data_IF_215453928376
#
_entry.id   IF_215453928376
#
_cell.length_a   1.000
_cell.length_b   1.000
_cell.length_c   1.000
_cell.angle_alpha   90.00
_cell.angle_beta   90.00
_cell.angle_gamma   90.00
#
_symmetry.space_group_name_H-M   'P 1'
#
loop_
_entity.id
_entity.type
_entity.pdbx_description
1 polymer ?
#
# COMPACT_ATOMS: atom_id res chain seq x y z
N UNK A 1 -7.84 -29.82 -17.94
CA UNK A 1 -9.10 -29.01 -17.70
C UNK A 1 -8.62 -27.65 -18.03
N UNK A 2 -9.87 -26.94 -18.94
CA UNK A 2 -9.48 -25.58 -19.00
C UNK A 2 -9.88 -24.52 -17.63
N UNK A 3 -9.14 -23.35 -17.30
CA UNK A 3 -8.92 -22.67 -15.86
C UNK A 3 -10.46 -22.15 -15.81
N UNK A 4 -11.34 -22.32 -16.99
CA UNK A 4 -13.19 -21.65 -16.96
C UNK A 4 -13.93 -22.69 -16.81
N UNK A 5 -13.76 -23.67 -17.00
CA UNK A 5 -14.82 -24.97 -16.65
C UNK A 5 -14.45 -25.65 -15.34
N UNK A 6 -15.56 -25.30 -14.27
CA UNK A 6 -15.98 -25.42 -13.10
C UNK A 6 -16.06 -27.26 -13.04
N UNK A 7 -15.60 -27.91 -12.06
CA UNK A 7 -15.31 -29.07 -11.73
C UNK A 7 -17.11 -29.51 -11.60
N UNK A 8 -17.16 -31.11 -11.85
CA UNK A 8 -18.40 -31.72 -12.10
C UNK A 8 -19.33 -31.54 -10.65
N UNK A 9 -20.22 -31.56 -9.86
CA UNK A 9 -20.66 -32.09 -8.89
C UNK A 9 -20.61 -33.12 -8.39
N UNK A 10 -20.63 -34.33 -9.09
CA UNK A 10 -20.69 -35.77 -9.22
C UNK A 10 -18.66 -36.32 -8.66
N UNK A 11 -18.11 -35.77 -9.20
CA UNK A 11 -16.32 -35.71 -8.97
C UNK A 11 -16.40 -34.87 -8.24
N UNK A 12 -16.50 -33.72 -7.59
CA UNK A 12 -16.29 -33.30 -6.21
C UNK A 12 -17.13 -34.28 -4.85
N UNK A 13 -18.25 -34.92 -5.16
CA UNK A 13 -18.71 -36.02 -4.29
C UNK A 13 -17.66 -37.03 -4.01
N UNK A 14 -17.04 -37.20 -5.64
CA UNK A 14 -15.63 -38.49 -5.37
C UNK A 14 -14.63 -38.04 -5.03
N UNK A 15 -14.04 -36.65 -5.04
CA UNK A 15 -13.11 -36.28 -4.36
C UNK A 15 -13.37 -36.10 -2.58
N UNK A 16 -14.54 -36.41 -2.01
CA UNK A 16 -14.40 -35.96 -0.82
C UNK A 16 -14.65 -37.29 -0.11
N UNK A 17 -15.21 -37.94 -0.90
CA UNK A 17 -15.23 -39.64 -0.83
C UNK A 17 -14.16 -40.47 -0.85
N UNK A 18 -12.64 -40.28 -1.57
CA UNK A 18 -11.36 -40.80 -1.54
C UNK A 18 -11.89 -41.81 -2.56
N UNK A 19 -12.46 -41.81 -3.64
CA UNK A 19 -13.18 -42.10 -5.15
C UNK A 19 -12.00 -42.05 -5.90
N UNK A 20 -11.20 -41.58 -5.97
CA UNK A 20 -10.37 -41.09 -6.75
C UNK A 20 -8.93 -41.46 -7.53
N UNK A 21 -8.60 -41.94 -8.14
CA UNK A 21 -7.08 -42.22 -8.45
C UNK A 21 -5.91 -41.04 -8.03
N UNK A 22 -5.10 -41.77 -7.67
CA UNK A 22 -4.07 -40.67 -7.06
C UNK A 22 -4.27 -39.53 -8.02
N UNK A 23 -3.26 -39.71 -9.73
CA UNK A 23 -3.11 -38.64 -10.75
C UNK A 23 -4.51 -37.70 -10.88
N UNK A 24 -5.43 -38.23 -10.25
CA UNK A 24 -6.59 -37.56 -10.51
C UNK A 24 -7.18 -36.62 -9.42
N UNK A 25 -6.88 -37.24 -8.45
CA UNK A 25 -6.78 -36.04 -6.96
C UNK A 25 -5.96 -35.03 -7.17
N UNK A 26 -4.58 -35.16 -7.61
CA UNK A 26 -3.55 -34.33 -7.78
C UNK A 26 -3.97 -33.25 -8.68
N UNK A 27 -4.70 -33.56 -9.98
CA UNK A 27 -5.26 -32.32 -10.90
C UNK A 27 -6.50 -31.95 -10.90
N UNK A 28 -7.51 -32.39 -9.84
CA UNK A 28 -8.50 -31.61 -9.34
C UNK A 28 -7.96 -30.83 -7.94
N UNK A 29 -7.42 -31.09 -7.07
CA UNK A 29 -6.68 -30.12 -6.22
C UNK A 29 -6.14 -29.15 -6.60
N UNK A 30 -5.25 -29.43 -7.50
CA UNK A 30 -4.36 -27.86 -8.55
C UNK A 30 -5.46 -27.05 -8.68
N UNK A 31 -6.57 -27.59 -9.67
CA UNK A 31 -7.98 -27.02 -9.85
C UNK A 31 -8.55 -26.24 -8.79
N UNK A 32 -8.78 -26.81 -7.66
CA UNK A 32 -9.57 -26.42 -6.74
C UNK A 32 -8.61 -25.09 -6.27
N UNK A 33 -7.16 -25.51 -6.21
CA UNK A 33 -6.48 -24.21 -5.40
C UNK A 33 -6.22 -23.07 -6.31
N UNK A 34 -6.67 -22.91 -8.01
CA UNK A 34 -7.10 -22.11 -8.49
C UNK A 34 -8.05 -21.25 -8.58
N UNK A 35 -8.81 -21.94 -8.73
CA UNK A 35 -10.69 -21.42 -8.47
C UNK A 35 -11.57 -21.98 -7.37
N UNK A 36 -11.72 -20.59 -7.17
CA UNK A 36 -12.38 -20.21 -6.22
C UNK A 36 -13.54 -20.51 -5.37
N UNK A 37 -14.78 -20.83 -6.92
CA UNK A 37 -15.72 -21.51 -7.25
C UNK A 37 -15.78 -22.87 -7.10
N UNK A 38 -14.64 -23.73 -7.12
CA UNK A 38 -14.98 -25.16 -7.18
C UNK A 38 -14.03 -25.45 -5.52
N UNK A 39 -13.10 -24.22 -4.91
CA UNK A 39 -13.40 -24.20 -3.25
C UNK A 39 -13.96 -24.38 -1.96
N UNK A 40 -15.31 -23.52 -3.01
CA UNK A 40 -16.30 -23.19 -2.52
C UNK A 40 -17.66 -24.50 -2.27
N UNK A 41 -17.62 -24.95 -3.49
CA UNK A 41 -18.52 -25.94 -3.68
C UNK A 41 -18.11 -27.37 -3.32
N UNK A 42 -16.20 -27.51 -2.96
CA UNK A 42 -15.85 -28.39 -1.72
C UNK A 42 -16.45 -27.99 -0.61
N UNK A 43 -16.13 -26.99 -0.29
CA UNK A 43 -16.44 -26.62 1.58
C UNK A 43 -17.67 -26.49 2.13
N UNK A 44 -18.93 -26.54 1.02
CA UNK A 44 -20.19 -26.63 1.47
C UNK A 44 -20.97 -27.93 1.27
N UNK A 45 -19.50 -29.24 0.67
CA UNK A 45 -19.91 -30.23 0.74
C UNK A 45 -19.90 -31.06 2.21
N UNK A 46 -19.31 -30.67 3.22
CA UNK A 46 -18.39 -30.75 4.47
C UNK A 46 -19.58 -29.99 5.46
N UNK A 47 -20.45 -30.78 6.34
CA UNK A 47 -21.29 -30.54 7.17
C UNK A 47 -20.86 -30.07 8.35
N UNK A 48 -21.36 -29.32 8.84
CA UNK A 48 -20.32 -28.55 10.48
C UNK A 48 -20.53 -29.41 11.41
N UNK A 49 -21.35 -30.30 11.83
CA UNK A 49 -20.88 -31.70 12.38
C UNK A 49 -19.80 -32.59 12.02
N UNK A 50 -18.94 -32.39 10.75
CA UNK A 50 -17.71 -33.60 10.35
C UNK A 50 -16.55 -32.52 10.47
N UNK A 51 -17.00 -31.17 10.72
CA UNK A 51 -15.86 -30.03 10.63
C UNK A 51 -15.07 -30.19 12.27
N UNK A 52 -13.86 -30.59 12.55
CA UNK A 52 -13.10 -30.21 13.78
C UNK A 52 -12.78 -28.42 14.21
N UNK A 53 -13.54 -28.36 15.46
CA UNK A 53 -13.00 -26.58 15.42
C UNK A 53 -11.77 -27.04 15.90
N UNK A 54 -10.87 -26.13 14.80
CA UNK A 54 -8.89 -26.09 14.95
C UNK A 54 -9.24 -25.15 16.04
N UNK A 55 -7.87 -24.66 16.71
CA UNK A 55 -7.47 -23.76 17.48
C UNK A 55 -7.21 -22.76 16.71
N UNK A 56 -7.24 -21.66 17.34
CA UNK A 56 -7.40 -20.12 16.15
C UNK A 56 -5.42 -19.62 15.46
N UNK A 57 -5.04 -20.49 16.46
CA UNK A 57 -3.87 -20.15 15.65
C UNK A 57 -2.75 -21.45 14.70
N UNK A 58 -3.79 -22.37 14.28
CA UNK A 58 -3.49 -23.41 13.38
C UNK A 58 -3.21 -23.01 12.16
N UNK A 59 -3.95 -22.40 11.35
CA UNK A 59 -3.70 -21.62 9.98
C UNK A 59 -2.33 -21.02 9.71
N UNK A 60 -2.26 -20.00 11.19
CA UNK A 60 -0.51 -19.26 10.89
C UNK A 60 0.38 -20.39 11.13
N UNK A 61 0.44 -21.58 12.08
CA UNK A 61 1.00 -22.44 12.01
C UNK A 61 1.38 -23.39 11.02
N UNK A 62 0.76 -23.39 10.61
CA UNK A 62 0.65 -24.49 9.17
C UNK A 62 1.32 -23.23 8.20
N UNK A 63 0.98 -22.04 8.21
CA UNK A 63 1.43 -21.25 6.58
C UNK A 63 3.19 -20.90 6.63
N UNK A 64 3.33 -20.92 8.03
CA UNK A 64 4.73 -21.00 8.71
C UNK A 64 5.32 -22.09 8.46
N UNK A 65 5.00 -22.83 8.93
CA UNK A 65 5.97 -24.54 8.92
C UNK A 65 6.10 -24.33 7.19
N UNK A 66 4.95 -23.96 6.36
CA UNK A 66 5.01 -24.71 4.96
C UNK A 66 5.92 -23.66 4.04
N UNK A 67 6.48 -22.57 4.75
CA UNK A 67 7.31 -21.56 4.26
C UNK A 67 6.87 -20.46 2.90
N UNK A 68 5.20 -20.97 3.28
CA UNK A 68 4.24 -20.24 2.42
C UNK A 68 3.98 -18.61 2.95
N UNK A 69 4.60 -18.25 3.68
CA UNK A 69 4.46 -16.29 4.33
C UNK A 69 5.15 -15.62 3.08
N UNK A 70 5.55 -16.40 2.43
CA UNK A 70 6.37 -15.13 0.98
C UNK A 70 5.43 -15.04 -0.55
N UNK A 71 3.98 -15.72 -0.29
CA UNK A 71 3.19 -15.39 -1.66
C UNK A 71 1.72 -15.01 -1.76
N UNK A 72 1.30 -15.20 -0.10
CA UNK A 72 0.02 -14.23 0.05
C UNK A 72 0.26 -12.95 0.79
N UNK A 73 0.14 -12.04 -0.31
CA UNK A 73 -0.42 -10.57 0.37
C UNK A 73 -1.83 -10.94 -0.55
N UNK A 74 -2.70 -11.06 0.07
CA UNK A 74 -4.16 -10.49 0.28
C UNK A 74 -4.60 -12.39 1.01
N UNK A 75 -5.98 -11.72 1.46
CA UNK A 75 -6.66 -12.54 1.92
C UNK A 75 -6.42 -13.40 3.56
N UNK A 76 -6.17 -12.78 4.89
CA UNK A 76 -6.86 -13.61 6.25
C UNK A 76 -6.28 -13.09 7.23
N UNK A 77 -6.91 -12.22 7.29
CA UNK A 77 -7.21 -11.53 9.27
C UNK A 77 -6.45 -12.37 10.13
N UNK A 78 -5.16 -11.50 10.35
CA UNK A 78 -5.17 -10.66 11.69
C UNK A 78 -4.02 -9.07 11.06
N UNK A 79 -4.20 -8.17 11.99
CA UNK A 79 -4.16 -7.10 11.75
C UNK A 79 -4.23 -6.40 10.76
N UNK A 80 -5.21 -6.31 9.80
CA UNK A 80 -5.61 -5.48 8.93
C UNK A 80 -6.71 -4.33 9.02
N UNK A 81 -6.52 -4.26 10.81
CA UNK A 81 -6.91 -3.25 11.18
C UNK A 81 -5.82 -2.07 11.34
N UNK A 82 -4.82 -2.46 12.06
CA UNK A 82 -3.30 -1.57 12.26
C UNK A 82 -3.49 -1.13 11.26
N UNK A 83 -2.29 -1.88 9.74
CA UNK A 83 -2.42 -1.77 8.59
C UNK A 83 -3.39 -0.66 7.73
N UNK A 84 -4.76 -0.72 7.78
CA UNK A 84 -5.55 -0.13 7.76
C UNK A 84 -5.73 1.11 8.29
N UNK A 85 -5.28 1.15 9.61
CA UNK A 85 -5.51 2.82 10.21
C UNK A 85 -4.36 3.63 10.11
N UNK A 86 -3.16 2.60 9.94
CA UNK A 86 -1.39 3.57 9.59
C UNK A 86 -1.63 3.93 8.29
N UNK A 87 -2.80 3.27 7.12
CA UNK A 87 -3.13 4.01 6.02
C UNK A 87 -3.58 5.09 5.90
N UNK A 88 -4.99 4.80 6.72
CA UNK A 88 -6.20 5.51 6.63
C UNK A 88 -5.41 7.36 7.80
N UNK A 89 -4.60 6.58 8.71
CA UNK A 89 -3.94 7.94 9.34
C UNK A 89 -2.67 8.75 8.99
N UNK A 90 -2.04 7.98 7.68
CA UNK A 90 -0.91 8.68 7.30
C UNK A 90 -1.95 9.62 5.70
N UNK A 91 -3.00 8.80 5.21
CA UNK A 91 -3.91 9.78 4.42
C UNK A 91 -4.64 11.16 4.84
N UNK A 92 -4.98 10.53 6.53
CA UNK A 92 -5.79 11.69 7.50
C UNK A 92 -4.52 12.83 7.79
N UNK A 93 -3.20 12.62 7.96
CA UNK A 93 -2.43 13.70 8.35
C UNK A 93 -1.78 14.17 6.73
N UNK A 94 -1.94 13.58 5.60
CA UNK A 94 -1.88 14.30 4.17
C UNK A 94 -2.75 15.15 3.85
N UNK A 95 -3.94 14.75 4.12
CA UNK A 95 -5.59 15.51 3.69
C UNK A 95 -5.20 16.68 5.03
N UNK A 96 -4.75 16.18 6.40
CA UNK A 96 -4.69 17.65 7.17
C UNK A 96 -3.84 18.45 7.31
N UNK A 97 -2.91 18.23 6.70
CA UNK A 97 -1.52 19.47 6.16
C UNK A 97 -1.84 19.83 4.83
N UNK A 98 -2.57 19.38 4.06
CA UNK A 98 -3.65 19.82 2.51
C UNK A 98 -4.26 20.71 2.74
N UNK A 99 -4.79 20.16 3.94
CA UNK A 99 -6.43 21.16 4.30
C UNK A 99 -5.77 22.63 5.15
N UNK A 100 -4.60 22.29 6.16
CA UNK A 100 -3.39 23.06 6.46
C UNK A 100 -2.71 24.48 5.85
N UNK A 101 -2.53 24.06 4.60
CA UNK A 101 -1.85 24.50 3.92
C UNK A 101 -2.91 25.43 2.84
N UNK A 102 -3.56 24.07 2.59
CA UNK A 102 -4.30 25.77 1.60
C UNK A 102 -5.46 26.30 2.94
N UNK A 103 -5.90 26.19 3.80
CA UNK A 103 -6.40 27.20 5.04
C UNK A 103 -4.85 28.08 5.53
N UNK A 104 -4.19 27.62 5.25
CA UNK A 104 -3.03 28.93 5.31
C UNK A 104 -2.45 29.45 4.42
N UNK A 105 -2.78 29.12 3.29
CA UNK A 105 -2.65 29.95 1.74
C UNK A 105 -3.54 30.24 1.17
N UNK A 106 -5.32 29.92 1.57
CA UNK A 106 -6.17 30.76 1.54
C UNK A 106 -6.56 31.27 2.28
N UNK A 107 -6.87 30.97 3.77
CA UNK A 107 -6.78 32.66 4.88
C UNK A 107 -5.93 33.29 4.72
N UNK A 108 -4.71 33.38 3.79
CA UNK A 108 -3.98 34.44 3.85
C UNK A 108 -3.98 35.24 2.59
N UNK A 109 -4.75 34.53 1.80
CA UNK A 109 -5.41 35.15 0.78
C UNK A 109 -6.96 35.54 0.43
N UNK A 110 -7.97 34.88 1.73
CA UNK A 110 -9.42 35.09 1.65
C UNK A 110 -9.62 36.34 2.48
N UNK A 111 -8.70 36.71 4.16
CA UNK A 111 -8.99 37.75 4.89
C UNK A 111 -8.24 39.14 4.67
N UNK A 112 -7.33 39.10 3.25
CA UNK A 112 -7.04 40.52 3.03
C UNK A 112 -6.71 40.68 1.91
N UNK A 113 -8.11 40.82 1.27
CA UNK A 113 -8.29 41.79 0.08
C UNK A 113 -8.93 42.99 0.65
N UNK A 114 -8.90 43.35 2.08
CA UNK A 114 -9.23 44.32 2.39
C UNK A 114 -8.51 45.78 3.12
N UNK A 115 -7.24 44.76 3.65
CA UNK A 115 -6.68 45.89 4.90
C UNK A 115 -5.23 45.01 5.13
N UNK A 116 -4.35 45.79 4.75
CA UNK A 116 -2.69 45.64 5.26
C UNK A 116 -2.28 44.60 5.23
N UNK A 117 -1.19 44.10 4.40
CA UNK A 117 0.17 43.72 4.18
C UNK A 117 0.88 44.55 4.78
N UNK A 118 1.04 44.40 6.42
CA UNK A 118 2.48 44.91 6.86
C UNK A 118 2.98 43.75 7.23
N UNK A 119 3.34 42.51 6.59
CA UNK A 119 4.02 41.38 6.86
C UNK A 119 5.52 42.32 6.42
N UNK A 120 6.30 41.56 7.62
CA UNK A 120 7.28 42.72 8.06
C UNK A 120 8.41 42.29 6.52
N UNK A 121 8.69 43.17 5.86
CA UNK A 121 9.44 43.28 4.63
C UNK A 121 11.00 43.14 4.61
N UNK A 122 11.44 43.47 5.99
CA UNK A 122 12.59 42.58 6.74
C UNK A 122 13.55 41.21 6.46
N UNK A 123 12.35 40.84 6.20
CA UNK A 123 12.49 38.97 6.34
C UNK A 123 12.84 38.81 4.98
N UNK A 124 12.12 39.48 3.78
CA UNK A 124 12.07 39.36 2.05
C UNK A 124 13.09 40.27 1.87
N UNK A 125 13.66 41.52 2.17
CA UNK A 125 15.05 42.56 2.40
C UNK A 125 16.13 41.82 2.55
N UNK A 126 16.03 41.16 3.37
CA UNK A 126 17.45 40.34 3.92
C UNK A 126 17.54 39.38 3.17
N UNK A 127 16.45 38.19 2.18
CA UNK A 127 16.87 37.38 1.46
C UNK A 127 17.39 38.42 -0.14
N UNK A 128 16.75 39.13 -0.33
CA UNK A 128 17.24 40.06 -1.56
C UNK A 128 18.37 40.15 -1.39
N UNK A 129 19.10 41.02 -0.44
CA UNK A 129 20.38 41.28 0.07
C UNK A 129 21.19 40.36 0.51
N UNK A 130 20.66 39.32 1.09
CA UNK A 130 21.70 37.83 0.70
C UNK A 130 21.74 37.79 -0.54
N UNK A 131 20.56 37.83 -1.33
CA UNK A 131 21.05 36.98 -2.59
C UNK A 131 22.07 37.93 -3.63
N UNK A 132 22.00 39.64 -3.33
CA UNK A 132 22.41 40.33 -4.08
C UNK A 132 24.22 39.91 -3.70
N UNK A 133 24.45 39.88 -2.35
CA UNK A 133 25.89 39.91 -1.58
C UNK A 133 26.34 38.13 -2.41
N UNK A 134 25.54 37.50 -2.58
CA UNK A 134 25.92 35.71 -3.12
C UNK A 134 26.72 36.45 -4.50
N UNK A 135 25.56 37.13 -5.50
CA UNK A 135 25.71 36.93 -6.47
C UNK A 135 26.77 38.19 -6.95
N UNK A 136 27.08 39.25 -6.26
CA UNK A 136 28.21 40.26 -6.38
C UNK A 136 29.46 39.26 -5.56
N UNK A 137 29.87 38.39 -4.92
CA UNK A 137 30.49 37.61 -4.47
C UNK A 137 31.17 36.69 -5.73
N UNK A 138 30.14 36.34 -6.38
CA UNK A 138 29.93 35.24 -7.61
C UNK A 138 30.55 36.03 -8.80
N UNK A 139 30.24 37.52 -8.82
CA UNK A 139 31.12 37.87 -9.92
C UNK A 139 32.25 38.42 -9.48
N UNK A 140 33.29 38.95 -8.43
CA UNK A 140 33.76 39.23 -8.24
C UNK A 140 35.12 38.02 -7.62
N UNK A 141 34.46 36.70 -7.53
CA UNK A 141 35.25 35.39 -7.81
C UNK A 141 35.58 35.28 -9.20
N UNK A 142 34.68 35.25 -10.47
CA UNK A 142 34.30 35.10 -11.21
C UNK A 142 35.89 36.37 -12.14
N UNK A 143 35.89 37.67 -11.46
CA UNK A 143 36.64 38.23 -12.31
C UNK A 143 38.05 38.00 -11.96
N UNK A 144 38.30 38.00 -10.55
CA UNK A 144 39.11 37.26 -10.03
C UNK A 144 39.97 35.85 -10.72
N UNK A 145 39.41 35.09 -10.74
CA UNK A 145 39.86 33.69 -12.16
C UNK A 145 40.34 34.37 -13.34
N UNK A 146 39.08 35.04 -13.97
CA UNK A 146 39.30 35.45 -15.78
C UNK A 146 41.06 36.32 -14.89
N UNK A 147 41.37 37.08 -14.35
CA UNK A 147 42.61 37.79 -14.37
C UNK A 147 43.61 36.57 -14.17
N UNK A 148 43.54 35.31 -13.06
CA UNK A 148 44.70 34.42 -12.81
C UNK A 148 44.69 33.89 -14.50
N UNK A 149 44.25 33.72 -15.40
CA UNK A 149 44.59 33.04 -16.96
C UNK A 149 45.11 33.73 -17.57
N UNK A 150 45.32 35.40 -17.49
CA UNK A 150 46.02 36.39 -18.35
C UNK A 150 47.04 36.79 -17.86
N UNK A 151 47.66 35.69 -16.68
CA UNK A 151 48.95 36.40 -15.71
C UNK A 151 49.70 34.96 -16.13
#
# INVERSE_FOLDING_TARGET
MNRNEHLAPERIDDLRAGRLASDEVIEMLTHIGECVHCAEALGERYKENELLRLPPEFSRKVMETLGIERVSHSIGKKNGICELYAYSFRVGIAACIALMLLFSGTLNYGVSLGQSIHGDFKAVERITENLRGFSDRLIDFKGMTDLKEVL
#
